data_IF_199019265292
#
_entry.id   IF_199019265292
#
_cell.length_a   1.000
_cell.length_b   1.000
_cell.length_c   1.000
_cell.angle_alpha   90.00
_cell.angle_beta   90.00
_cell.angle_gamma   90.00
#
_symmetry.space_group_name_H-M   'P 1'
#
loop_
_entity.id
_entity.type
_entity.pdbx_description
1 polymer ?
#
# COMPACT_ATOMS: atom_id res chain seq x y z
N UNK A 1 -8.79 14.88 9.26
CA UNK A 1 -7.59 14.52 8.46
C UNK A 1 -7.86 13.95 7.14
N UNK A 2 -8.49 12.87 6.75
CA UNK A 2 -8.65 11.95 5.72
C UNK A 2 -9.26 13.16 4.62
N UNK A 3 -10.29 13.48 5.03
CA UNK A 3 -11.12 14.78 3.98
C UNK A 3 -10.33 15.92 3.26
N UNK A 4 -9.19 16.34 3.65
CA UNK A 4 -8.34 16.82 3.52
C UNK A 4 -7.01 16.21 2.37
N UNK A 5 -7.33 14.99 2.32
CA UNK A 5 -6.53 14.30 1.58
C UNK A 5 -7.30 13.92 0.15
N UNK A 6 -6.65 14.76 -1.12
CA UNK A 6 -7.30 15.00 -2.22
C UNK A 6 -7.20 13.21 -2.76
N UNK A 7 -6.36 12.67 -2.77
CA UNK A 7 -6.30 11.18 -3.59
C UNK A 7 -6.96 10.71 -3.21
N UNK A 8 -7.30 10.37 -1.83
CA UNK A 8 -8.78 9.34 -0.84
C UNK A 8 -9.41 9.79 -1.95
N UNK A 9 -10.22 11.24 -2.13
CA UNK A 9 -11.27 11.37 -2.47
C UNK A 9 -11.36 10.95 -3.89
N UNK A 10 -10.63 11.07 -4.70
CA UNK A 10 -10.40 11.09 -6.19
C UNK A 10 -10.14 9.23 -6.03
N UNK A 11 -9.88 8.55 -5.24
CA UNK A 11 -9.69 7.38 -5.66
C UNK A 11 -11.02 6.25 -5.22
N UNK A 12 -11.95 7.23 -4.38
CA UNK A 12 -13.34 6.34 -4.28
C UNK A 12 -14.47 6.19 -5.27
N UNK A 13 -14.72 6.79 -6.42
CA UNK A 13 -14.92 6.54 -7.54
C UNK A 13 -14.64 5.00 -8.32
N UNK A 14 -13.11 4.58 -7.86
CA UNK A 14 -12.04 3.72 -8.42
C UNK A 14 -12.68 2.35 -7.49
N UNK A 15 -13.04 2.53 -6.47
CA UNK A 15 -13.12 1.43 -5.62
C UNK A 15 -12.17 0.59 -5.25
N UNK A 16 -10.71 1.41 -5.07
CA UNK A 16 -9.82 0.76 -5.13
C UNK A 16 -8.89 -0.07 -3.82
N UNK A 17 -8.94 -1.54 -3.68
CA UNK A 17 -9.11 -1.37 -2.39
C UNK A 17 -8.23 -1.35 -1.12
N UNK A 18 -6.72 -0.18 -1.77
CA UNK A 18 -5.76 0.88 -0.80
C UNK A 18 -6.81 1.75 -0.15
N UNK A 19 -7.67 2.25 -0.71
CA UNK A 19 -8.88 3.44 0.23
C UNK A 19 -8.94 2.73 1.37
N UNK A 20 -9.90 1.73 1.51
CA UNK A 20 -10.46 0.30 2.50
C UNK A 20 -9.38 -0.52 3.35
N UNK A 21 -8.23 -0.40 2.54
CA UNK A 21 -7.13 -1.04 3.62
C UNK A 21 -6.51 0.20 4.35
N UNK A 22 -6.28 1.41 4.12
CA UNK A 22 -5.83 2.37 5.07
C UNK A 22 -6.98 3.10 5.76
N UNK A 23 -8.51 2.74 5.71
CA UNK A 23 -9.18 3.02 6.30
C UNK A 23 -9.24 1.81 7.39
N UNK A 24 -9.43 0.65 7.05
CA UNK A 24 -8.97 -0.43 8.30
C UNK A 24 -8.20 -0.33 8.94
N UNK A 25 -7.00 0.01 8.09
CA UNK A 25 -5.61 0.27 9.02
C UNK A 25 -5.80 1.61 9.98
N UNK A 26 -6.71 2.33 9.86
CA UNK A 26 -6.41 3.75 10.54
C UNK A 26 -7.33 3.47 11.76
N UNK A 27 -8.36 2.48 11.58
CA UNK A 27 -9.50 1.92 12.65
C UNK A 27 -8.75 0.73 13.83
N UNK A 28 -8.15 -0.12 13.28
CA UNK A 28 -6.76 -0.48 13.84
C UNK A 28 -5.97 -0.36 14.84
N UNK A 29 -5.19 0.91 13.99
CA UNK A 29 -3.99 1.42 15.16
C UNK A 29 -4.78 1.79 15.70
N UNK A 30 -5.80 2.87 15.78
CA UNK A 30 -6.69 3.51 17.07
C UNK A 30 -7.23 2.66 18.03
N UNK A 31 -7.50 1.07 17.21
CA UNK A 31 -7.63 0.29 18.42
C UNK A 31 -6.52 -0.22 19.44
N UNK A 32 -5.05 -0.46 18.59
CA UNK A 32 -4.25 -1.19 19.48
C UNK A 32 -3.39 0.66 20.26
N UNK A 33 -3.83 1.68 19.91
CA UNK A 33 -3.68 2.27 21.17
C UNK A 33 -4.63 2.38 22.36
N UNK A 34 -5.78 2.13 21.93
CA UNK A 34 -6.98 2.48 22.76
C UNK A 34 -6.47 1.80 24.06
N UNK A 35 -6.03 0.29 22.94
CA UNK A 35 -5.44 -1.21 24.51
C UNK A 35 -4.76 -0.17 24.82
N UNK A 36 -3.95 0.10 24.58
CA UNK A 36 -2.30 0.84 25.19
C UNK A 36 -2.93 1.73 26.60
N UNK A 37 -3.61 2.43 25.99
CA UNK A 37 -4.31 3.34 27.08
C UNK A 37 -5.17 2.87 28.16
N UNK A 38 -6.30 2.39 27.84
CA UNK A 38 -7.13 1.30 28.29
C UNK A 38 -7.18 0.30 29.05
N UNK A 39 -5.99 -0.46 28.64
CA UNK A 39 -6.02 -2.08 28.71
C UNK A 39 -7.47 -2.95 28.69
N UNK A 40 -8.36 -2.78 28.07
CA UNK A 40 -9.76 -3.65 27.51
C UNK A 40 -9.25 -4.31 26.40
N UNK A 41 -9.62 -5.73 26.47
CA UNK A 41 -9.28 -6.52 25.97
C UNK A 41 -10.21 -6.21 24.24
N UNK A 42 -11.59 -5.91 24.66
CA UNK A 42 -12.54 -5.11 23.71
C UNK A 42 -11.83 -4.84 22.33
N UNK A 43 -10.71 -4.05 22.38
CA UNK A 43 -10.02 -3.18 22.04
C UNK A 43 -8.90 -4.16 20.55
N UNK A 44 -8.49 -5.35 21.51
CA UNK A 44 -7.71 -6.45 20.71
C UNK A 44 -8.80 -7.15 19.82
N UNK A 45 -9.98 -7.31 20.14
CA UNK A 45 -10.87 -8.11 19.20
C UNK A 45 -11.69 -6.76 18.50
N UNK A 46 -11.45 -5.99 18.21
CA UNK A 46 -11.58 -5.46 17.58
C UNK A 46 -10.84 -4.94 16.25
N UNK A 47 -9.64 -4.78 16.64
CA UNK A 47 -8.15 -4.77 15.92
C UNK A 47 -8.10 -5.90 14.94
N UNK A 48 -7.97 -7.22 15.86
CA UNK A 48 -8.28 -8.52 14.95
C UNK A 48 -9.23 -8.75 14.29
N UNK A 49 -10.38 -8.30 14.81
CA UNK A 49 -11.15 -8.50 13.25
C UNK A 49 -11.35 -7.56 12.43
N UNK A 50 -10.61 -6.54 12.57
CA UNK A 50 -10.40 -5.51 11.39
C UNK A 50 -9.00 -5.65 10.69
N UNK A 51 -8.17 -6.26 11.00
CA UNK A 51 -6.86 -6.76 10.82
C UNK A 51 -7.17 -7.97 9.66
N UNK A 52 -7.98 -8.74 9.74
CA UNK A 52 -8.83 -9.59 9.43
C UNK A 52 -9.40 -9.39 8.03
N UNK A 53 -10.47 -8.38 8.00
CA UNK A 53 -10.98 -7.89 6.79
C UNK A 53 -9.84 -7.00 6.31
N UNK A 54 -8.95 -6.09 6.64
CA UNK A 54 -8.19 -5.26 5.35
C UNK A 54 -6.86 -6.26 4.91
N UNK A 55 -6.51 -7.76 5.35
CA UNK A 55 -6.08 -8.20 4.59
C UNK A 55 -6.58 -9.00 3.22
N UNK A 56 -7.82 -9.05 3.33
CA UNK A 56 -9.12 -9.93 2.75
C UNK A 56 -9.25 -8.74 1.49
N UNK A 57 -8.94 -7.53 1.98
CA UNK A 57 -9.41 -5.75 0.96
C UNK A 57 -8.08 -6.06 0.18
N UNK A 58 -6.54 -6.09 0.76
CA UNK A 58 -5.58 -5.84 0.07
C UNK A 58 -4.51 -6.44 0.65
N UNK A 59 -3.37 -7.72 0.13
CA UNK A 59 -2.41 -8.02 0.92
C UNK A 59 -1.31 -6.82 1.15
N UNK A 60 -1.36 -5.38 0.88
CA UNK A 60 -0.62 -4.76 1.40
C UNK A 60 -0.61 -4.51 2.76
N UNK A 61 -1.42 -4.69 3.49
CA UNK A 61 -2.23 -4.30 4.83
C UNK A 61 -1.16 -4.94 5.69
N UNK A 62 -0.19 -6.24 5.05
CA UNK A 62 0.79 -7.01 5.80
C UNK A 62 1.46 -5.78 6.52
N UNK A 63 1.92 -4.50 5.52
CA UNK A 63 2.97 -3.78 6.03
C UNK A 63 2.80 -2.75 6.97
N UNK A 64 0.77 -2.55 7.39
CA UNK A 64 0.70 -2.17 8.53
C UNK A 64 0.51 -3.02 9.61
N UNK A 65 0.39 -4.13 9.63
CA UNK A 65 0.33 -5.40 10.41
C UNK A 65 1.93 -5.46 11.08
N UNK A 66 3.26 -5.11 10.08
CA UNK A 66 4.26 -5.50 10.47
C UNK A 66 4.38 -3.76 11.35
N UNK A 67 4.00 -3.17 11.39
CA UNK A 67 4.00 -1.76 12.17
C UNK A 67 3.27 -2.14 13.54
N UNK A 68 2.34 -2.55 13.48
CA UNK A 68 1.56 -3.00 15.01
C UNK A 68 2.29 -4.41 15.32
N UNK A 69 3.10 -5.24 14.63
CA UNK A 69 3.87 -5.63 15.58
C UNK A 69 5.06 -5.30 16.21
N UNK A 70 5.61 -4.58 15.81
CA UNK A 70 6.90 -3.59 15.84
C UNK A 70 6.61 -3.01 17.27
N UNK A 71 4.91 -2.01 17.21
CA UNK A 71 4.74 -1.40 17.78
C UNK A 71 4.21 -2.09 19.79
N UNK A 72 3.55 -2.96 19.13
CA UNK A 72 3.61 -4.43 20.62
C UNK A 72 4.96 -4.64 21.05
N UNK A 73 6.09 -4.95 20.55
CA UNK A 73 7.23 -5.38 21.02
C UNK A 73 7.92 -3.71 22.05
N UNK A 74 7.76 -2.74 21.20
CA UNK A 74 8.68 -1.39 21.63
C UNK A 74 7.48 -1.14 23.21
N UNK A 75 6.02 -1.22 23.06
CA UNK A 75 5.37 -0.75 24.11
C UNK A 75 5.40 -1.84 25.24
N UNK A 76 5.69 -3.31 25.25
CA UNK A 76 5.72 -4.25 25.75
C UNK A 76 7.38 -3.93 26.65
N UNK A 77 8.31 -3.89 25.67
CA UNK A 77 9.81 -3.30 26.35
C UNK A 77 9.54 -1.88 27.21
N UNK A 78 8.88 -0.82 27.11
CA UNK A 78 8.06 0.46 27.70
C UNK A 78 7.85 -0.28 28.98
N UNK A 79 6.83 -0.90 28.97
CA UNK A 79 5.68 -1.10 30.08
C UNK A 79 5.91 -2.34 30.75
N UNK A 80 7.20 -3.27 30.34
CA UNK A 80 7.55 -4.24 30.59
C UNK A 80 6.28 -5.58 30.76
N UNK A 81 5.36 -5.36 30.15
CA UNK A 81 4.03 -6.38 30.48
C UNK A 81 4.36 -7.04 29.33
N UNK A 82 4.26 -8.44 29.32
CA UNK A 82 3.87 -9.00 27.99
C UNK A 82 2.75 -9.34 27.52
N UNK A 83 1.66 -8.85 27.81
CA UNK A 83 0.13 -9.12 27.23
C UNK A 83 -0.43 -7.84 26.05
N UNK A 84 0.86 -6.97 25.78
CA UNK A 84 1.11 -6.33 24.44
C UNK A 84 1.69 -7.38 23.74
N UNK A 85 2.41 -7.86 23.43
CA UNK A 85 3.17 -8.70 22.66
C UNK A 85 2.04 -10.13 22.20
N UNK A 86 1.51 -10.30 23.58
CA UNK A 86 0.58 -11.56 23.02
C UNK A 86 -0.91 -10.71 22.15
N UNK A 87 -1.11 -9.17 22.86
CA UNK A 87 -1.93 -8.81 21.70
C UNK A 87 -1.67 -8.28 20.13
N UNK A 88 -0.52 -8.28 20.23
CA UNK A 88 0.16 -8.20 18.74
C UNK A 88 0.21 -9.72 17.93
N UNK A 89 0.79 -10.31 18.89
CA UNK A 89 0.52 -11.37 18.37
C UNK A 89 -0.99 -12.09 18.28
N UNK A 90 -1.66 -11.83 18.78
CA UNK A 90 -3.62 -12.39 18.45
C UNK A 90 -3.73 -11.74 16.67
N UNK A 91 -3.25 -10.34 16.82
CA UNK A 91 -3.55 -9.70 15.86
C UNK A 91 -3.28 -10.20 14.95
N UNK A 92 -2.18 -10.24 14.43
CA UNK A 92 -1.04 -11.19 13.20
C UNK A 92 -1.87 -12.55 13.18
N UNK A 93 -1.94 -13.11 13.89
CA UNK A 93 -2.83 -14.76 13.78
C UNK A 93 -3.94 -14.80 13.29
N UNK A 94 -4.63 -13.69 13.90
CA UNK A 94 -6.45 -13.44 13.26
C UNK A 94 -5.87 -13.10 11.76
N UNK A 95 -5.19 -12.48 11.45
CA UNK A 95 -5.08 -11.95 9.84
C UNK A 95 -4.87 -12.96 9.09
N UNK A 96 -3.60 -13.58 9.77
CA UNK A 96 -3.19 -14.76 8.97
C UNK A 96 -4.43 -15.92 8.60
N UNK A 97 -5.22 -16.46 10.33
CA UNK A 97 -5.71 -17.35 9.94
C UNK A 97 -7.19 -17.09 9.21
N UNK A 98 -7.43 -15.71 8.76
CA UNK A 98 -8.69 -15.24 8.09
C UNK A 98 -8.30 -15.46 6.79
N UNK A 99 -6.92 -15.11 6.45
CA UNK A 99 -6.70 -15.21 5.12
C UNK A 99 -6.70 -16.95 4.34
N UNK A 100 -5.93 -17.37 5.55
CA UNK A 100 -5.93 -19.18 5.57
C UNK A 100 -7.36 -19.83 5.52
N UNK A 101 -8.64 -19.31 5.93
CA UNK A 101 -9.60 -20.09 6.12
C UNK A 101 -10.37 -19.20 4.42
N UNK A 102 -9.97 -18.24 4.13
CA UNK A 102 -10.61 -18.14 2.77
C UNK A 102 -10.19 -18.86 1.88
N UNK A 103 -9.00 -18.74 1.92
CA UNK A 103 -8.07 -19.86 0.97
C UNK A 103 -8.50 -21.14 0.39
N UNK A 104 -8.95 -21.96 1.86
CA UNK A 104 -9.65 -23.00 2.46
C UNK A 104 -10.80 -23.48 1.84
N UNK A 105 -11.94 -22.22 2.12
CA UNK A 105 -13.58 -22.36 1.47
C UNK A 105 -12.87 -22.27 0.28
N UNK A 106 -12.29 -21.14 -0.42
CA UNK A 106 -12.24 -21.34 -1.85
C UNK A 106 -11.77 -22.38 -2.10
N UNK A 107 -10.83 -22.85 -2.01
CA UNK A 107 -10.46 -24.12 -2.79
C UNK A 107 -11.29 -25.38 -3.05
N UNK A 108 -12.13 -25.28 -1.48
CA UNK A 108 -13.11 -26.52 -0.95
C UNK A 108 -14.08 -26.06 -2.03
N UNK A 109 -14.65 -24.93 -2.61
CA UNK A 109 -15.86 -24.54 -3.23
C UNK A 109 -15.74 -24.33 -4.71
N UNK A 110 -15.09 -24.42 -5.26
CA UNK A 110 -14.14 -23.96 -6.36
C UNK A 110 -13.34 -25.10 -7.19
N UNK A 111 -12.89 -26.23 -6.04
CA UNK A 111 -11.75 -26.94 -6.68
C UNK A 111 -10.63 -26.75 -7.27
N UNK A 112 -10.53 -25.51 -6.99
CA UNK A 112 -9.13 -25.14 -7.36
C UNK A 112 -8.27 -24.38 -6.47
N UNK A 113 -6.66 -24.43 -6.84
CA UNK A 113 -5.93 -23.79 -5.93
C UNK A 113 -6.05 -22.50 -5.77
N UNK A 114 -6.16 -21.91 -4.44
CA UNK A 114 -6.10 -20.44 -4.11
C UNK A 114 -4.75 -19.18 -4.65
N UNK A 115 -3.77 -19.95 -5.30
CA UNK A 115 -2.65 -19.39 -5.18
C UNK A 115 -2.11 -19.50 -6.77
N UNK A 116 -3.11 -19.80 -7.55
CA UNK A 116 -3.21 -19.70 -9.27
C UNK A 116 -2.96 -18.56 -10.19
N UNK A 117 -2.89 -17.23 -9.32
CA UNK A 117 -3.21 -16.27 -10.03
C UNK A 117 -1.10 -15.83 -10.23
N UNK A 118 -0.89 -14.55 -10.46
CA UNK A 118 0.11 -14.42 -11.17
C UNK A 118 1.14 -14.29 -10.09
N UNK A 119 2.81 -14.84 -10.39
CA UNK A 119 3.42 -14.72 -9.13
C UNK A 119 4.06 -13.97 -8.78
N UNK A 120 4.16 -13.63 -7.04
CA UNK A 120 4.78 -12.25 -6.46
C UNK A 120 5.94 -11.85 -6.84
N UNK A 121 6.65 -12.83 -7.37
CA UNK A 121 8.73 -11.98 -7.94
C UNK A 121 7.89 -11.74 -9.09
N UNK A 122 7.14 -11.62 -9.87
CA UNK A 122 7.10 -11.14 -10.90
C UNK A 122 6.84 -9.29 -10.71
N UNK A 123 6.18 -9.39 -9.54
CA UNK A 123 5.69 -7.99 -9.12
C UNK A 123 7.23 -7.31 -8.61
N UNK A 124 7.87 -7.63 -7.98
CA UNK A 124 9.19 -7.94 -7.59
C UNK A 124 10.30 -7.21 -9.02
N UNK A 125 10.50 -8.15 -9.91
CA UNK A 125 11.26 -8.18 -11.11
C UNK A 125 10.64 -6.78 -11.33
N UNK A 126 9.23 -6.51 -11.97
CA UNK A 126 8.68 -5.54 -12.55
C UNK A 126 9.13 -4.01 -11.48
N UNK A 127 8.95 -4.01 -10.38
CA UNK A 127 9.95 -3.03 -9.59
C UNK A 127 11.41 -2.80 -9.93
N UNK A 128 12.23 -3.67 -10.34
CA UNK A 128 13.37 -3.12 -10.65
C UNK A 128 13.62 -2.96 -12.11
N UNK A 129 12.70 -2.85 -13.09
CA UNK A 129 12.34 -2.25 -14.19
C UNK A 129 12.92 -0.87 -14.53
N UNK A 130 12.80 -0.59 -15.58
CA UNK A 130 13.29 0.77 -16.25
C UNK A 130 12.13 1.06 -17.39
N UNK A 131 11.67 1.72 -17.86
CA UNK A 131 10.12 2.13 -18.22
C UNK A 131 10.14 3.66 -18.69
N UNK A 132 10.19 4.13 -20.40
CA UNK A 132 10.43 5.47 -20.49
C UNK A 132 10.88 6.44 -19.18
N UNK A 133 11.93 5.99 -19.21
CA UNK A 133 13.20 6.68 -18.38
C UNK A 133 12.94 6.66 -16.80
N UNK A 134 11.70 6.31 -16.13
CA UNK A 134 11.23 6.05 -15.08
C UNK A 134 11.48 4.68 -14.69
N UNK A 135 12.13 4.91 -13.24
CA UNK A 135 12.54 3.78 -12.62
C UNK A 135 11.58 2.83 -11.62
N UNK A 136 11.05 1.68 -11.81
CA UNK A 136 9.98 0.83 -11.12
C UNK A 136 8.78 0.97 -11.01
N UNK A 137 8.26 1.72 -12.53
CA UNK A 137 6.58 2.28 -12.24
C UNK A 137 6.44 0.97 -12.83
N UNK A 138 4.90 0.64 -12.99
CA UNK A 138 3.98 -0.13 -13.49
C UNK A 138 3.86 -0.17 -14.84
N UNK A 139 4.13 -1.61 -15.22
CA UNK A 139 4.51 -1.47 -17.12
C UNK A 139 4.01 -2.66 -17.43
N UNK A 140 3.36 -3.17 -16.93
CA UNK A 140 2.22 -4.61 -16.90
C UNK A 140 2.89 -5.82 -17.16
N UNK A 141 4.62 -5.82 -17.00
CA UNK A 141 5.27 -6.69 -17.21
C UNK A 141 5.38 -8.04 -16.54
N UNK A 142 4.27 -8.14 -15.28
CA UNK A 142 4.00 -9.26 -14.24
C UNK A 142 3.03 -9.90 -15.54
N UNK A 143 2.02 -9.21 -15.86
CA UNK A 143 0.69 -9.69 -16.44
C UNK A 143 1.33 -10.13 -18.10
N UNK A 144 2.10 -9.52 -18.85
CA UNK A 144 2.99 -10.27 -19.70
C UNK A 144 3.56 -11.32 -20.12
N UNK A 145 4.53 -11.58 -19.45
CA UNK A 145 5.38 -12.35 -18.87
C UNK A 145 4.45 -13.81 -18.58
N UNK A 146 3.45 -13.38 -17.57
CA UNK A 146 2.67 -14.61 -17.41
C UNK A 146 1.79 -14.90 -18.18
N UNK A 147 1.39 -14.36 -19.33
CA UNK A 147 0.65 -14.51 -20.57
C UNK A 147 1.77 -15.37 -21.26
N UNK A 148 2.78 -15.01 -21.43
CA UNK A 148 3.98 -15.52 -22.38
C UNK A 148 4.62 -17.09 -22.23
N UNK A 149 3.97 -17.39 -20.68
CA UNK A 149 3.97 -18.87 -20.06
C UNK A 149 3.24 -19.83 -20.01
N UNK A 150 1.61 -19.18 -21.32
CA UNK A 150 0.36 -19.79 -21.06
C UNK A 150 -0.36 -19.93 -19.36
N UNK A 151 0.39 -18.69 -18.56
CA UNK A 151 -0.55 -18.47 -17.61
C UNK A 151 0.23 -19.64 -16.37
N UNK A 152 0.89 -20.44 -16.60
CA UNK A 152 1.80 -21.03 -15.63
C UNK A 152 3.04 -20.17 -15.21
N UNK A 153 2.92 -20.64 -13.48
CA UNK A 153 3.09 -20.33 -12.58
C UNK A 153 4.70 -20.53 -12.79
N UNK A 154 5.23 -21.46 -12.26
CA UNK A 154 6.25 -21.91 -11.99
C UNK A 154 7.76 -21.46 -13.18
N UNK A 155 7.14 -21.44 -14.36
CA UNK A 155 7.78 -21.11 -15.69
C UNK A 155 8.12 -19.92 -15.76
N UNK A 156 7.10 -18.83 -15.36
CA UNK A 156 6.97 -17.53 -15.43
C UNK A 156 7.49 -17.10 -13.79
N UNK A 157 7.26 -17.69 -13.05
CA UNK A 157 7.80 -17.19 -11.50
C UNK A 157 9.52 -17.33 -11.49
N UNK A 158 10.22 -18.48 -13.11
CA UNK A 158 11.34 -18.78 -12.62
C UNK A 158 12.31 -17.40 -13.47
N UNK A 159 11.28 -17.06 -14.72
CA UNK A 159 12.11 -16.28 -15.66
C UNK A 159 12.26 -14.62 -14.64
N UNK A 160 11.17 -14.23 -13.75
CA UNK A 160 10.86 -13.08 -12.86
C UNK A 160 12.61 -13.81 -11.76
N UNK A 161 12.70 -14.50 -11.49
CA UNK A 161 14.07 -14.88 -10.35
C UNK A 161 15.36 -14.87 -11.50
N UNK A 162 15.37 -15.01 -12.34
CA UNK A 162 16.29 -14.97 -13.36
C UNK A 162 16.81 -13.41 -13.40
N UNK A 163 15.13 -13.05 -14.07
CA UNK A 163 15.77 -11.14 -14.09
C UNK A 163 16.25 -10.39 -13.25
N UNK A 164 15.39 -10.88 -11.99
CA UNK A 164 15.70 -10.52 -10.55
C UNK A 164 17.47 -10.43 -10.36
N UNK A 165 17.87 -11.84 -9.96
CA UNK A 165 19.25 -12.25 -10.47
C UNK A 165 20.17 -11.22 -10.85
N UNK A 166 19.80 -11.28 -12.49
CA UNK A 166 20.99 -10.52 -13.48
C UNK A 166 20.56 -8.95 -13.08
N UNK A 167 19.93 -8.72 -12.65
CA UNK A 167 19.64 -6.71 -12.35
C UNK A 167 20.39 -6.41 -11.12
N UNK A 168 20.33 -7.64 -9.90
CA UNK A 168 21.04 -7.34 -8.90
C UNK A 168 22.28 -7.61 -9.18
N UNK A 169 22.97 -8.11 -10.20
CA UNK A 169 24.04 -8.58 -10.52
C UNK A 169 24.55 -7.24 -11.17
N UNK A 170 24.08 -6.38 -11.96
CA UNK A 170 24.18 -5.31 -12.75
C UNK A 170 24.24 -4.01 -11.65
N UNK A 171 23.58 -4.45 -10.63
CA UNK A 171 23.80 -2.94 -9.61
C UNK A 171 25.17 -3.49 -8.63
N UNK A 172 25.47 -4.74 -8.43
CA UNK A 172 26.58 -5.02 -7.92
C UNK A 172 28.02 -4.49 -8.51
N UNK A 173 27.79 -4.73 -9.89
CA UNK A 173 28.98 -4.44 -11.06
C UNK A 173 28.81 -2.96 -11.10
N UNK A 174 27.73 -2.16 -11.20
CA UNK A 174 28.13 -0.68 -11.59
C UNK A 174 27.15 -0.13 -10.05
N UNK A 175 27.60 0.27 -8.48
CA UNK A 175 26.69 0.85 -7.96
C UNK A 175 26.27 2.36 -7.76
N UNK A 176 26.89 3.14 -8.98
CA UNK A 176 26.73 4.19 -9.40
C UNK A 176 24.97 3.99 -10.18
N UNK A 177 25.35 3.21 -11.03
CA UNK A 177 23.99 3.07 -11.98
C UNK A 177 22.62 2.40 -10.95
N UNK A 178 23.20 1.47 -9.97
CA UNK A 178 22.31 1.42 -8.72
C UNK A 178 21.33 2.59 -7.79
N UNK A 179 22.43 3.42 -7.46
CA UNK A 179 21.73 4.59 -6.56
C UNK A 179 21.20 5.73 -7.15
N UNK A 180 21.30 5.92 -8.92
CA UNK A 180 20.73 6.37 -9.26
C UNK A 180 19.64 6.08 -9.89
N UNK A 181 19.32 4.59 -10.30
CA UNK A 181 18.15 4.19 -10.14
C UNK A 181 17.00 4.20 -8.54
N UNK A 182 17.91 4.06 -7.57
CA UNK A 182 17.11 3.90 -6.63
C UNK A 182 17.03 5.19 -6.10
N UNK A 183 17.65 6.42 -6.56
CA UNK A 183 17.70 7.94 -6.41
C UNK A 183 15.87 8.44 -7.22
N UNK A 184 16.08 8.08 -8.51
CA UNK A 184 14.66 8.15 -9.43
C UNK A 184 13.38 7.54 -9.02
N UNK A 185 13.61 6.02 -8.29
CA UNK A 185 13.13 5.50 -7.89
C UNK A 185 11.97 6.17 -6.79
N UNK A 186 12.40 6.66 -6.10
CA UNK A 186 12.17 7.29 -4.37
C UNK A 186 12.01 8.75 -5.09
N UNK A 187 12.47 9.39 -6.05
CA UNK A 187 11.56 10.65 -6.39
C UNK A 187 10.68 10.42 -7.50
N UNK A 188 10.16 9.47 -8.04
CA UNK A 188 9.26 9.45 -8.82
C UNK A 188 8.16 9.51 -8.21
N UNK A 189 8.38 8.22 -6.88
CA UNK A 189 7.15 8.38 -5.29
C UNK A 189 6.24 9.48 -5.22
N UNK A 190 7.48 10.39 -5.23
CA UNK A 190 7.49 11.52 -4.49
C UNK A 190 7.01 13.13 -4.96
N UNK A 191 7.61 13.01 -6.38
CA UNK A 191 7.20 13.78 -7.15
C UNK A 191 5.64 14.42 -7.51
N UNK A 192 4.72 13.63 -7.59
CA UNK A 192 3.36 13.27 -7.98
C UNK A 192 2.51 13.19 -6.60
N UNK A 193 2.28 14.34 -5.79
CA UNK A 193 1.71 14.24 -4.46
C UNK A 193 0.22 13.43 -4.49
N UNK A 194 -0.65 13.29 -5.76
CA UNK A 194 -1.65 12.78 -5.69
C UNK A 194 -1.76 11.32 -5.87
N UNK A 195 -0.70 11.10 -5.98
CA UNK A 195 -0.66 9.48 -6.55
C UNK A 195 -1.35 8.93 -7.46
N UNK A 196 -1.46 9.82 -8.62
CA UNK A 196 -1.66 9.40 -10.04
C UNK A 196 -3.36 9.45 -9.80
N UNK A 197 -3.91 9.58 -8.95
CA UNK A 197 -5.48 9.27 -8.63
C UNK A 197 -6.44 10.21 -9.71
N UNK A 198 -5.64 11.48 -9.93
CA UNK A 198 -6.60 11.85 -11.18
C UNK A 198 -6.53 11.53 -12.43
N UNK A 199 -5.54 11.06 -13.13
CA UNK A 199 -5.00 9.66 -14.04
C UNK A 199 -5.78 8.66 -14.32
N UNK A 200 -5.87 7.65 -12.79
CA UNK A 200 -6.43 6.90 -12.27
C UNK A 200 -7.82 6.71 -13.52
N UNK A 201 -8.44 7.69 -12.61
CA UNK A 201 -9.89 7.86 -12.83
C UNK A 201 -9.79 8.17 -14.69
N UNK A 202 -9.24 9.53 -15.06
CA UNK A 202 -9.14 9.44 -16.68
C UNK A 202 -8.91 8.23 -17.56
N UNK A 203 -8.64 7.35 -17.03
CA UNK A 203 -8.45 5.89 -17.46
C UNK A 203 -9.79 4.70 -17.99
N UNK A 204 -11.06 5.09 -17.18
CA UNK A 204 -11.99 5.03 -17.35
C UNK A 204 -12.73 5.53 -18.66
N UNK A 205 -12.31 4.58 -19.75
CA UNK A 205 -13.18 4.71 -20.94
C UNK A 205 -14.79 4.02 -20.38
N UNK A 206 -15.81 5.30 -20.38
CA UNK A 206 -17.42 5.09 -20.29
C UNK A 206 -18.08 4.24 -21.33
N UNK A 207 -17.42 3.42 -21.91
CA UNK A 207 -18.24 2.99 -22.96
C UNK A 207 -19.17 3.32 -23.86
N UNK A 208 -19.26 4.45 -24.51
CA UNK A 208 -20.13 5.31 -25.15
C UNK A 208 -20.55 6.72 -24.33
N UNK A 209 -20.85 6.56 -23.16
CA UNK A 209 -21.81 7.74 -22.05
C UNK A 209 -20.90 8.80 -22.21
N UNK A 210 -21.85 9.93 -22.49
CA UNK A 210 -21.18 10.94 -22.83
C UNK A 210 -21.06 11.31 -20.82
N UNK A 211 -19.66 11.62 -20.56
CA UNK A 211 -19.02 12.61 -19.35
C UNK A 211 -20.27 13.70 -19.48
N UNK A 212 -20.53 14.00 -18.35
CA UNK A 212 -21.11 15.43 -18.14
C UNK A 212 -20.05 16.57 -18.56
N UNK A 213 -20.35 18.06 -19.14
CA UNK A 213 -19.53 18.63 -19.67
C UNK A 213 -18.16 18.86 -18.89
N UNK A 214 -18.75 19.26 -17.49
CA UNK A 214 -17.50 19.61 -16.23
C UNK A 214 -17.08 18.37 -15.67
N UNK A 215 -17.11 16.91 -15.92
CA UNK A 215 -16.42 16.69 -15.29
C UNK A 215 -15.05 15.89 -17.07
N UNK A 216 -15.94 15.99 -18.15
CA UNK A 216 -14.82 16.41 -19.15
C UNK A 216 -14.31 17.70 -19.40
N UNK A 217 -14.56 18.40 -18.93
CA UNK A 217 -13.60 19.93 -18.71
C UNK A 217 -12.13 19.73 -17.60
N UNK A 218 -12.86 18.67 -16.47
CA UNK A 218 -11.93 18.41 -15.51
C UNK A 218 -10.91 17.33 -15.90
N UNK A 219 -11.15 16.43 -16.98
CA UNK A 219 -10.08 15.59 -17.06
C UNK A 219 -9.53 15.73 -18.65
N UNK A 220 -10.18 16.78 -19.36
CA UNK A 220 -9.11 16.43 -20.66
C UNK A 220 -9.89 17.56 -21.48
N UNK A 221 -10.31 18.50 -20.33
CA UNK A 221 -10.50 20.23 -21.12
C UNK A 221 -8.98 21.18 -20.55
N UNK A 222 -9.23 22.34 -20.87
CA UNK A 222 -8.75 23.52 -20.37
C UNK A 222 -8.06 23.65 -19.06
N UNK A 223 -8.95 23.09 -17.85
CA UNK A 223 -8.86 23.42 -16.61
C UNK A 223 -8.27 22.29 -16.10
N UNK A 224 -7.71 21.07 -16.69
CA UNK A 224 -7.13 19.90 -16.73
C UNK A 224 -5.69 20.45 -16.00
N UNK A 225 -4.66 21.20 -16.10
CA UNK A 225 -3.51 21.56 -16.39
C UNK A 225 -3.49 22.35 -14.31
N UNK A 226 -4.56 23.05 -14.26
CA UNK A 226 -4.41 24.09 -13.44
C UNK A 226 -5.27 23.31 -12.16
N UNK A 227 -5.89 22.81 -12.35
CA UNK A 227 -6.82 21.60 -11.49
C UNK A 227 -5.24 20.97 -10.92
N UNK A 228 -4.66 20.37 -11.59
CA UNK A 228 -4.00 19.77 -11.10
C UNK A 228 -2.68 19.98 -10.90
N UNK A 229 -2.34 21.10 -10.78
CA UNK A 229 -1.24 21.89 -10.20
C UNK A 229 -1.63 22.44 -9.19
N UNK A 230 -2.83 22.95 -9.31
CA UNK A 230 -3.17 23.29 -7.77
C UNK A 230 -3.61 22.05 -6.72
N UNK A 231 -4.33 21.54 -7.13
CA UNK A 231 -4.10 19.76 -6.58
C UNK A 231 -3.08 19.41 -5.64
N UNK A 232 -1.87 19.33 -6.35
CA UNK A 232 -0.91 18.75 -6.31
C UNK A 232 0.08 19.77 -5.22
N UNK A 233 0.06 21.55 -5.02
CA UNK A 233 0.52 22.39 -4.19
C UNK A 233 -0.43 22.05 -3.06
N UNK A 234 -1.54 21.72 -3.31
CA UNK A 234 -2.34 21.41 -2.12
C UNK A 234 -1.91 20.04 -1.24
N UNK A 235 -2.33 19.12 -1.77
CA UNK A 235 -1.55 18.08 -1.29
C UNK A 235 -0.11 17.91 -0.76
N UNK A 236 0.79 18.72 -1.28
CA UNK A 236 1.71 18.81 -0.97
C UNK A 236 2.11 19.65 0.10
N UNK A 237 1.33 20.90 0.80
CA UNK A 237 1.05 21.33 2.20
C UNK A 237 0.88 20.70 2.91
N UNK A 238 -0.53 19.89 2.80
CA UNK A 238 -0.66 18.75 3.58
C UNK A 238 0.00 18.05 4.47
N UNK A 239 0.90 17.05 3.19
CA UNK A 239 2.00 16.87 3.90
C UNK A 239 2.94 16.82 4.24
N UNK A 240 3.46 18.12 4.30
CA UNK A 240 4.42 19.20 5.03
C UNK A 240 3.70 19.57 6.04
N UNK A 241 2.71 19.72 6.36
CA UNK A 241 2.05 20.53 7.56
C UNK A 241 2.03 18.84 8.54
N UNK A 242 1.21 17.88 7.71
CA UNK A 242 1.41 16.19 8.52
C UNK A 242 2.90 15.97 9.11
N UNK A 243 3.85 16.13 8.49
CA UNK A 243 5.17 15.95 9.11
C UNK A 243 5.48 16.91 10.14
N UNK A 244 5.47 17.94 9.75
CA UNK A 244 5.72 19.43 11.03
C UNK A 244 4.94 18.69 12.34
N UNK A 245 3.93 18.74 12.18
CA UNK A 245 2.77 18.28 13.18
C UNK A 245 3.26 17.11 13.84
N UNK A 246 3.48 16.41 13.19
CA UNK A 246 4.09 14.61 13.62
C UNK A 246 5.75 15.04 14.31
N UNK A 247 6.28 15.70 14.15
CA UNK A 247 7.76 16.00 14.48
C UNK A 247 7.56 17.24 16.02
N UNK A 248 6.78 18.23 15.92
CA UNK A 248 6.13 18.71 16.59
C UNK A 248 5.80 18.04 18.31
N UNK A 249 4.57 16.97 18.00
CA UNK A 249 4.06 16.37 18.98
C UNK A 249 4.97 15.50 19.31
N UNK A 250 6.02 14.64 18.80
CA UNK A 250 6.89 13.94 19.50
C UNK A 250 7.71 14.68 20.10
N UNK A 251 8.26 16.01 19.84
CA UNK A 251 9.08 16.50 20.72
C UNK A 251 8.32 17.22 22.01
N UNK A 252 6.74 17.51 21.83
CA UNK A 252 6.61 17.85 22.86
C UNK A 252 6.40 16.42 23.75
N UNK A 253 5.66 15.25 23.23
CA UNK A 253 5.32 14.10 24.35
C UNK A 253 7.37 13.79 24.97
N UNK A 254 8.25 14.24 24.31
CA UNK A 254 9.62 13.61 25.40
C UNK A 254 9.84 15.24 26.05
N UNK A 255 9.25 15.90 26.14
CA UNK A 255 9.95 17.55 26.82
C UNK A 255 9.30 16.73 28.34
N UNK A 256 7.62 16.05 28.58
CA UNK A 256 6.92 15.82 29.25
C UNK A 256 7.59 14.56 30.05
N UNK A 257 8.28 13.80 29.26
CA UNK A 257 8.97 12.39 30.07
C UNK A 257 10.57 13.05 30.74
N UNK A 258 10.91 14.05 30.66
CA UNK A 258 11.98 14.35 31.44
C UNK A 258 12.02 15.11 32.65
#
# INVERSE_FOLDING_TARGET
>A
MMLGCIPFLLYLPYIYGDVLSISFGMVMCWAVSAYEHYEKKRYIALAACVAGIAVLARKNTWIILIGVGIYAVLVCLKKKKGQYLLAGFAILLTAALTVKAVDVMYEYRSGYPSDIGIPSILWIAMGLQETDGMAGVYNRYQQTTFAEHDFQQEPAAQEGKEYIRERLREFRENPAMARDFFKRKLEDQWIEPLFSSLKATESFDTDGEPLSSGITSLYYGNIHETVWKLANYYQSIVYLAGLVLGTVSYTHLRAHET
#
